data_IF_676146672464
#
_entry.id   IF_676146672464
#
_cell.length_a   1.000
_cell.length_b   1.000
_cell.length_c   1.000
_cell.angle_alpha   90.00
_cell.angle_beta   90.00
_cell.angle_gamma   90.00
#
_symmetry.space_group_name_H-M   'P 1'
#
loop_
_entity.id
_entity.type
_entity.pdbx_description
1 polymer ?
#
# COMPACT_ATOMS: atom_id res chain seq x y z
N UNK A 1 13.23 6.84 -18.46
CA UNK A 1 13.70 7.96 -16.86
C UNK A 1 14.99 8.05 -16.71
N UNK A 2 15.90 7.08 -17.02
CA UNK A 2 17.39 7.48 -16.54
C UNK A 2 17.68 8.52 -17.84
N UNK A 3 17.63 8.34 -18.94
CA UNK A 3 17.81 9.60 -20.23
C UNK A 3 16.93 10.78 -19.89
N UNK A 4 15.92 11.01 -19.58
CA UNK A 4 15.61 11.91 -18.89
C UNK A 4 15.95 12.85 -17.90
N UNK A 5 16.42 11.85 -16.53
CA UNK A 5 17.35 12.58 -15.74
C UNK A 5 18.70 13.05 -15.99
N UNK A 6 19.42 12.25 -16.92
CA UNK A 6 20.90 12.63 -17.42
C UNK A 6 20.27 14.24 -18.10
N UNK A 7 19.53 14.16 -18.97
CA UNK A 7 19.26 15.60 -19.45
C UNK A 7 19.02 16.81 -18.64
N UNK A 8 18.32 16.56 -17.25
CA UNK A 8 18.45 17.60 -16.30
C UNK A 8 19.27 17.62 -15.69
N UNK A 9 20.31 16.89 -15.21
CA UNK A 9 21.50 17.21 -14.46
C UNK A 9 22.33 17.58 -15.61
N UNK A 10 22.34 17.58 -16.80
CA UNK A 10 23.37 18.26 -17.69
C UNK A 10 22.73 19.20 -17.81
N UNK A 11 21.29 19.85 -17.92
CA UNK A 11 21.02 21.06 -17.93
C UNK A 11 21.14 22.29 -16.90
N UNK A 12 21.04 21.36 -15.43
CA UNK A 12 21.69 22.18 -14.65
C UNK A 12 23.05 22.48 -14.43
N UNK A 13 23.70 21.68 -14.61
CA UNK A 13 25.10 21.56 -15.01
C UNK A 13 25.78 22.68 -16.24
N UNK A 14 25.15 22.91 -17.30
CA UNK A 14 24.90 23.52 -18.23
C UNK A 14 24.79 25.01 -17.53
N UNK A 15 23.56 25.33 -16.55
CA UNK A 15 23.46 26.37 -16.11
C UNK A 15 24.29 27.20 -15.27
N UNK A 16 24.60 26.10 -14.52
CA UNK A 16 25.41 26.65 -13.45
C UNK A 16 26.71 26.84 -13.71
N UNK A 17 27.56 26.02 -14.77
CA UNK A 17 28.48 26.25 -15.70
C UNK A 17 28.83 27.80 -16.07
N UNK A 18 27.62 28.41 -16.94
CA UNK A 18 27.05 29.42 -17.58
C UNK A 18 26.79 30.42 -16.03
N UNK A 19 26.45 30.53 -15.74
CA UNK A 19 26.69 31.51 -13.95
C UNK A 19 28.02 31.59 -13.36
N UNK A 20 28.43 30.68 -13.49
CA UNK A 20 30.38 30.91 -12.83
C UNK A 20 31.27 31.40 -14.33
N UNK A 21 30.66 31.28 -15.60
CA UNK A 21 31.08 31.60 -16.72
C UNK A 21 30.72 33.21 -16.57
N UNK A 22 29.71 33.29 -16.33
CA UNK A 22 29.04 34.63 -16.22
C UNK A 22 29.87 35.68 -15.02
N UNK A 23 30.19 34.86 -14.06
CA UNK A 23 30.45 35.82 -12.67
C UNK A 23 32.07 35.96 -13.36
N UNK A 24 32.91 35.11 -14.03
CA UNK A 24 34.11 35.16 -13.58
C UNK A 24 34.21 36.22 -15.26
N UNK A 25 33.61 35.90 -16.01
CA UNK A 25 33.47 37.04 -16.98
C UNK A 25 33.51 38.53 -16.69
N UNK A 26 32.69 38.57 -15.80
CA UNK A 26 31.83 39.89 -15.40
C UNK A 26 33.41 40.47 -14.55
N UNK A 27 33.82 39.73 -13.47
CA UNK A 27 34.99 39.98 -12.55
C UNK A 27 35.80 40.46 -13.20
N UNK A 28 36.35 40.03 -14.64
CA UNK A 28 37.34 40.32 -15.63
C UNK A 28 37.29 41.72 -16.35
N UNK A 29 36.37 42.49 -15.74
CA UNK A 29 35.82 43.84 -16.64
C UNK A 29 35.54 44.52 -15.52
N UNK A 30 36.25 46.18 -15.86
CA UNK A 30 36.32 47.35 -14.90
C UNK A 30 35.10 48.45 -15.30
N UNK A 31 33.67 47.49 -16.24
CA UNK A 31 31.92 47.94 -15.75
C UNK A 31 31.03 47.18 -16.68
N UNK A 32 30.73 46.80 -16.01
CA UNK A 32 28.98 46.52 -16.79
C UNK A 32 28.41 46.45 -18.03
N UNK A 33 28.51 47.63 -18.52
CA UNK A 33 27.95 48.32 -19.78
C UNK A 33 29.05 47.98 -20.45
N UNK A 34 30.34 47.33 -20.55
CA UNK A 34 31.23 47.08 -21.57
C UNK A 34 31.23 45.94 -21.74
N UNK A 35 30.97 44.61 -20.78
CA UNK A 35 30.59 43.65 -20.95
C UNK A 35 29.33 42.96 -21.62
N UNK A 36 28.54 43.90 -21.47
CA UNK A 36 27.08 43.97 -22.15
C UNK A 36 27.03 44.07 -23.42
N UNK A 37 28.13 44.79 -24.40
CA UNK A 37 28.14 45.04 -25.77
C UNK A 37 29.19 43.81 -26.12
N UNK A 38 29.28 43.07 -25.90
CA UNK A 38 30.45 42.17 -26.51
C UNK A 38 29.67 40.79 -26.66
N UNK A 39 29.53 40.65 -27.59
CA UNK A 39 28.62 39.22 -28.43
C UNK A 39 28.76 37.93 -28.17
N UNK A 40 30.37 37.99 -27.33
CA UNK A 40 30.04 36.74 -26.53
C UNK A 40 29.44 36.64 -24.68
N UNK A 41 28.76 37.56 -24.64
CA UNK A 41 27.67 37.12 -23.40
C UNK A 41 26.60 36.49 -23.98
N UNK A 42 25.93 36.82 -25.06
CA UNK A 42 24.94 36.31 -25.43
C UNK A 42 24.47 34.74 -25.54
N UNK A 43 25.75 33.71 -25.24
CA UNK A 43 25.37 32.23 -25.20
C UNK A 43 25.35 31.88 -24.01
N UNK A 44 26.32 32.61 -23.13
CA UNK A 44 26.19 32.03 -21.65
C UNK A 44 24.76 32.47 -20.95
N UNK A 45 24.32 33.55 -21.51
CA UNK A 45 23.26 34.47 -20.90
C UNK A 45 21.61 33.42 -21.75
N UNK A 46 21.97 33.17 -22.69
CA UNK A 46 20.81 31.97 -23.31
C UNK A 46 21.02 30.67 -22.79
N UNK A 47 22.39 29.98 -22.97
CA UNK A 47 22.39 28.81 -22.07
C UNK A 47 21.59 28.93 -20.42
N UNK A 48 21.66 30.50 -19.98
CA UNK A 48 21.45 30.19 -18.60
C UNK A 48 19.93 30.14 -18.45
N UNK A 49 19.56 31.19 -19.38
CA UNK A 49 17.89 31.64 -19.76
C UNK A 49 17.04 30.03 -19.94
N UNK A 50 18.12 29.54 -20.87
CA UNK A 50 16.80 28.02 -21.17
C UNK A 50 17.17 27.31 -20.05
N UNK A 51 18.49 26.54 -19.89
CA UNK A 51 18.79 25.59 -19.36
C UNK A 51 18.13 25.54 -17.71
N UNK A 52 18.51 26.60 -17.38
CA UNK A 52 18.01 26.99 -15.51
C UNK A 52 16.82 26.98 -15.29
N UNK A 53 15.62 27.61 -16.10
CA UNK A 53 14.41 27.27 -16.29
C UNK A 53 13.46 26.23 -16.30
N UNK A 54 14.37 25.53 -17.24
CA UNK A 54 13.97 23.96 -17.89
C UNK A 54 14.41 23.05 -16.85
N UNK A 55 15.18 23.31 -16.43
CA UNK A 55 15.83 22.31 -14.95
C UNK A 55 14.88 22.82 -13.88
N UNK A 56 14.62 23.94 -13.64
CA UNK A 56 13.74 24.48 -12.46
C UNK A 56 12.30 23.91 -12.82
N UNK A 57 12.17 24.03 -14.20
CA UNK A 57 10.23 23.58 -14.24
C UNK A 57 10.02 22.03 -14.25
N UNK A 58 11.17 21.16 -14.83
CA UNK A 58 11.53 19.36 -14.67
C UNK A 58 11.07 19.53 -13.31
N UNK A 59 11.17 20.07 -12.25
CA UNK A 59 11.10 19.36 -10.98
C UNK A 59 9.50 19.58 -10.94
N UNK A 60 8.31 20.27 -11.56
CA UNK A 60 7.14 20.38 -11.47
C UNK A 60 6.52 19.36 -12.31
N UNK A 61 7.30 19.28 -12.97
CA UNK A 61 6.39 18.12 -14.85
C UNK A 61 7.40 16.63 -13.65
N UNK A 62 8.45 16.59 -13.15
CA UNK A 62 9.05 15.48 -12.86
C UNK A 62 9.44 15.43 -11.35
N UNK A 63 9.14 14.81 -10.28
CA UNK A 63 10.29 15.09 -9.02
C UNK A 63 11.09 15.27 -8.64
N UNK A 64 12.40 15.73 -8.42
CA UNK A 64 13.79 16.06 -8.68
C UNK A 64 14.59 15.68 -7.51
N UNK A 65 13.85 15.01 -6.53
CA UNK A 65 14.70 14.27 -5.66
C UNK A 65 13.99 13.02 -5.29
N UNK A 66 14.69 12.09 -5.57
CA UNK A 66 14.03 10.60 -5.31
C UNK A 66 14.37 9.87 -3.79
N UNK A 67 14.84 11.24 -3.09
CA UNK A 67 14.66 11.19 -1.80
C UNK A 67 14.27 12.22 -1.09
N UNK A 68 13.92 12.65 -0.04
CA UNK A 68 13.57 13.85 1.19
C UNK A 68 14.26 15.04 0.45
N UNK A 69 13.42 16.36 0.25
CA UNK A 69 14.30 17.05 0.31
C UNK A 69 15.39 17.73 1.26
N UNK A 70 16.48 17.49 0.53
CA UNK A 70 17.85 17.71 1.50
C UNK A 70 17.43 18.55 3.26
N UNK A 71 16.55 18.96 3.74
CA UNK A 71 16.40 19.90 4.80
C UNK A 71 14.88 18.82 5.54
N UNK A 72 14.22 18.10 5.12
CA UNK A 72 13.13 17.46 5.55
C UNK A 72 13.78 16.58 6.88
N UNK A 73 13.69 16.46 8.17
CA UNK A 73 14.17 15.90 9.17
C UNK A 73 13.38 14.92 9.84
N UNK A 74 13.64 13.77 9.58
CA UNK A 74 12.51 12.55 10.42
C UNK A 74 12.38 12.37 11.95
N UNK A 75 11.48 12.76 12.45
CA UNK A 75 11.46 12.32 14.15
C UNK A 75 10.78 10.95 14.29
N UNK A 76 10.68 9.88 12.95
CA UNK A 76 10.66 8.50 13.77
C UNK A 76 11.90 8.11 14.38
N UNK A 77 11.75 7.14 15.61
CA UNK A 77 12.53 6.91 16.62
C UNK A 77 13.97 6.35 15.92
N UNK A 78 13.79 5.77 14.42
CA UNK A 78 15.57 5.48 13.89
C UNK A 78 15.72 7.01 13.06
N UNK A 79 14.97 8.01 12.69
CA UNK A 79 15.43 9.41 12.56
C UNK A 79 15.76 8.92 10.88
N UNK A 80 15.56 7.88 10.74
CA UNK A 80 15.95 7.82 9.38
C UNK A 80 14.89 8.46 8.25
N UNK A 81 15.14 8.91 7.24
CA UNK A 81 14.60 9.66 6.36
C UNK A 81 13.97 8.65 5.96
N UNK A 82 12.10 8.73 5.36
CA UNK A 82 11.51 7.81 4.80
C UNK A 82 11.75 8.03 2.94
N UNK A 83 12.84 8.16 3.24
CA UNK A 83 13.42 8.41 1.51
C UNK A 83 14.00 6.60 1.21
N UNK A 84 14.16 6.53 -0.35
CA UNK A 84 15.16 5.57 -0.80
C UNK A 84 16.68 6.39 -1.03
N UNK A 85 18.14 6.08 -0.04
CA UNK A 85 19.04 6.47 -0.59
C UNK A 85 19.34 6.41 -2.23
N UNK A 86 20.05 7.28 -2.69
CA UNK A 86 20.65 7.80 -4.10
C UNK A 86 21.19 6.23 -4.71
N UNK A 87 22.12 5.99 -4.17
CA UNK A 87 22.91 4.81 -4.22
C UNK A 87 21.82 3.32 -4.58
N UNK A 88 20.18 3.39 -3.95
CA UNK A 88 19.76 2.09 -3.94
C UNK A 88 18.64 2.43 -5.05
N UNK A 89 18.41 4.05 -5.82
CA UNK A 89 18.06 3.99 -6.92
C UNK A 89 18.61 3.71 -7.86
N UNK A 90 20.05 4.02 -7.88
CA UNK A 90 20.93 3.45 -8.73
C UNK A 90 21.08 1.81 -9.15
N UNK A 91 20.89 1.62 -7.58
CA UNK A 91 20.63 -0.21 -7.89
C UNK A 91 19.44 -1.32 -7.99
N UNK A 92 18.52 -0.33 -8.06
CA UNK A 92 17.06 -0.79 -8.22
C UNK A 92 17.17 -0.56 -10.13
N UNK A 93 17.70 0.35 -10.84
CA UNK A 93 17.82 0.45 -11.95
C UNK A 93 19.05 -0.43 -12.56
N UNK A 94 19.84 -0.69 -12.03
CA UNK A 94 21.04 -1.62 -12.24
C UNK A 94 20.51 -2.85 -12.55
N UNK A 95 19.74 -3.15 -11.29
CA UNK A 95 18.85 -4.72 -11.29
C UNK A 95 17.31 -4.92 -11.56
N UNK A 96 16.96 -3.64 -12.09
CA UNK A 96 15.97 -3.99 -12.57
C UNK A 96 14.84 -4.98 -13.44
N UNK A 97 16.13 -5.42 -13.74
CA UNK A 97 15.59 -7.06 -14.53
C UNK A 97 15.64 -7.99 -13.92
N UNK A 98 15.88 -7.97 -12.44
CA UNK A 98 16.08 -9.03 -11.51
C UNK A 98 14.63 -9.13 -10.77
N UNK A 99 13.90 -8.03 -10.90
CA UNK A 99 12.49 -8.11 -10.05
C UNK A 99 11.74 -9.12 -10.77
N UNK A 100 10.83 -9.89 -10.38
CA UNK A 100 10.16 -10.53 -10.88
C UNK A 100 8.68 -10.12 -10.93
N UNK A 101 8.11 -9.84 -12.50
CA UNK A 101 6.66 -9.10 -12.84
C UNK A 101 6.04 -10.16 -12.81
N UNK A 102 4.99 -9.77 -11.48
CA UNK A 102 3.74 -10.46 -11.24
C UNK A 102 2.66 -9.86 -12.04
N UNK A 103 1.99 -11.02 -12.84
CA UNK A 103 0.53 -10.41 -13.58
C UNK A 103 -0.79 -9.74 -12.38
N UNK A 104 -1.01 -10.42 -11.33
CA UNK A 104 -1.82 -10.45 -9.88
C UNK A 104 -1.26 -9.93 -8.53
N UNK A 105 -1.04 -8.60 -8.40
CA UNK A 105 -0.47 -8.31 -6.74
C UNK A 105 -1.33 -8.67 -5.84
N UNK A 106 -2.69 -8.86 -6.02
CA UNK A 106 -4.02 -8.55 -5.41
C UNK A 106 -4.45 -9.73 -5.21
N UNK A 107 -4.23 -9.69 -3.59
CA UNK A 107 -4.62 -10.88 -2.97
C UNK A 107 -5.96 -11.58 -3.30
N UNK A 108 -6.41 -13.03 -3.82
CA UNK A 108 -7.84 -13.31 -3.77
C UNK A 108 -8.73 -12.96 -2.60
N UNK A 109 -9.74 -12.04 -2.51
CA UNK A 109 -10.25 -12.08 -1.38
C UNK A 109 -11.07 -13.26 -0.72
N UNK A 110 -11.09 -14.37 -1.87
CA UNK A 110 -11.88 -15.75 -1.03
C UNK A 110 -10.27 -17.18 -0.63
N UNK A 111 -9.08 -15.99 -0.55
CA UNK A 111 -8.30 -16.93 0.22
C UNK A 111 -8.44 -16.71 2.06
N UNK A 112 -9.25 -16.78 2.17
CA UNK A 112 -9.60 -17.15 4.02
C UNK A 112 -9.01 -18.70 4.31
N UNK A 113 -8.43 -19.08 4.89
CA UNK A 113 -8.17 -20.54 5.72
C UNK A 113 -9.42 -20.88 6.21
N UNK A 114 -9.78 -21.51 6.04
CA UNK A 114 -10.82 -22.26 6.09
C UNK A 114 -11.15 -22.56 7.48
N UNK A 115 -9.87 -23.27 8.23
CA UNK A 115 -9.84 -23.48 9.92
C UNK A 115 -8.04 -22.78 10.32
N UNK A 116 -8.26 -22.92 11.47
CA UNK A 116 -6.74 -22.78 12.23
C UNK A 116 -5.45 -23.82 11.43
N UNK A 117 -4.82 -23.70 11.45
CA UNK A 117 -2.71 -24.46 10.96
C UNK A 117 -3.35 -25.23 12.42
N UNK A 118 -3.04 -26.13 12.33
CA UNK A 118 -2.78 -27.39 12.76
C UNK A 118 -1.24 -27.78 13.54
N UNK A 119 -1.56 -27.83 14.49
CA UNK A 119 -0.26 -27.90 15.51
C UNK A 119 1.14 -29.43 14.28
N UNK A 120 2.06 -29.11 13.92
CA UNK A 120 3.36 -30.25 13.93
C UNK A 120 3.25 -30.94 15.19
N UNK A 121 3.75 -32.36 15.17
CA UNK A 121 4.04 -33.53 15.91
C UNK A 121 4.32 -32.72 17.59
N UNK A 122 5.43 -32.33 17.29
CA UNK A 122 5.95 -31.29 18.85
C UNK A 122 4.94 -30.11 19.55
N UNK A 123 3.33 -29.93 18.49
CA UNK A 123 2.43 -29.21 19.34
C UNK A 123 2.81 -27.72 18.89
N UNK A 124 3.19 -27.59 18.12
CA UNK A 124 4.35 -25.87 17.54
C UNK A 124 3.46 -25.80 16.36
N UNK A 125 2.26 -24.12 16.07
CA UNK A 125 2.20 -24.21 14.87
C UNK A 125 2.73 -23.77 13.93
N UNK A 126 3.49 -24.37 12.97
CA UNK A 126 4.41 -23.12 11.77
C UNK A 126 3.95 -22.48 10.81
N UNK A 127 4.54 -21.52 10.86
CA UNK A 127 4.02 -20.45 10.03
C UNK A 127 5.39 -20.13 9.04
N UNK A 128 4.92 -20.08 7.79
CA UNK A 128 5.72 -19.71 6.91
C UNK A 128 5.76 -18.49 6.08
N UNK A 129 6.58 -17.46 6.05
CA UNK A 129 6.45 -16.19 5.24
C UNK A 129 7.82 -15.75 4.60
N UNK A 130 7.51 -15.37 3.30
CA UNK A 130 8.74 -15.10 2.37
C UNK A 130 8.66 -13.69 1.69
N UNK A 131 9.66 -12.47 2.53
CA UNK A 131 9.30 -11.35 1.46
C UNK A 131 10.03 -11.22 0.38
N UNK A 132 9.16 -10.78 -0.60
CA UNK A 132 9.87 -10.61 -1.88
C UNK A 132 9.62 -8.68 -2.46
N UNK A 133 10.46 -8.44 -3.60
CA UNK A 133 10.05 -7.34 -3.76
C UNK A 133 9.89 -7.38 -5.26
N UNK A 134 8.70 -7.38 -6.07
CA UNK A 134 8.21 -7.35 -7.08
C UNK A 134 7.63 -6.24 -7.67
N UNK A 135 7.28 -5.89 -9.58
CA UNK A 135 6.78 -5.36 -10.17
C UNK A 135 5.92 -6.06 -10.65
N UNK A 136 4.36 -5.15 -10.19
CA UNK A 136 3.26 -5.45 -10.69
C UNK A 136 1.98 -4.12 -10.92
N UNK A 137 1.13 -4.16 -11.53
CA UNK A 137 0.31 -3.16 -11.85
C UNK A 137 -0.97 -3.00 -10.83
N UNK A 138 -0.73 -1.47 -10.17
CA UNK A 138 -1.65 -0.60 -9.53
C UNK A 138 -2.97 -0.51 -10.37
N UNK A 139 -2.85 -0.68 -11.29
CA UNK A 139 -4.06 -0.26 -12.56
C UNK A 139 -3.66 -0.66 -13.77
N UNK A 140 -4.42 -0.47 -15.15
CA UNK A 140 -3.91 -0.67 -16.20
C UNK A 140 -2.93 0.08 -16.80
N UNK A 141 -1.42 -0.68 -17.01
CA UNK A 141 -0.73 0.27 -17.49
C UNK A 141 0.04 1.15 -16.64
N UNK A 142 -0.10 1.12 -15.45
CA UNK A 142 0.31 1.69 -14.20
C UNK A 142 1.60 0.36 -13.25
N UNK A 143 2.44 0.72 -13.39
CA UNK A 143 3.47 -0.46 -12.72
C UNK A 143 3.64 0.21 -11.30
N UNK A 144 3.77 -0.44 -9.91
CA UNK A 144 4.55 -0.14 -8.90
C UNK A 144 5.43 -1.45 -8.67
N UNK A 145 6.44 -1.12 -7.60
CA UNK A 145 7.69 -1.25 -6.98
C UNK A 145 6.61 -2.12 -5.74
N UNK A 146 6.30 -3.50 -5.68
CA UNK A 146 5.57 -3.64 -4.51
C UNK A 146 6.87 -4.24 -3.54
N UNK A 147 6.64 -4.28 -2.12
CA UNK A 147 7.28 -5.08 -1.07
C UNK A 147 6.47 -5.76 -0.22
N UNK A 148 6.62 -7.48 -0.53
CA UNK A 148 5.60 -8.14 -0.20
C UNK A 148 5.77 -8.82 0.63
N UNK A 149 4.66 -9.89 1.24
CA UNK A 149 5.06 -11.03 1.92
C UNK A 149 4.20 -12.21 1.07
N UNK A 150 4.79 -13.25 0.44
CA UNK A 150 4.52 -14.31 -0.23
C UNK A 150 4.13 -13.78 -1.63
N UNK A 151 4.05 -12.82 -2.39
CA UNK A 151 4.43 -12.23 -3.67
C UNK A 151 2.73 -11.33 -3.93
N UNK A 152 2.52 -11.02 -2.84
CA UNK A 152 1.21 -10.45 -2.85
C UNK A 152 0.34 -9.21 -2.00
N UNK A 153 -0.46 -8.65 -2.28
CA UNK A 153 -0.88 -7.32 -1.45
C UNK A 153 -2.13 -7.32 -1.22
N UNK A 154 -2.80 -7.49 0.25
CA UNK A 154 -2.25 -8.12 1.31
C UNK A 154 -1.44 -9.09 1.27
N UNK A 155 -0.68 -9.66 2.19
CA UNK A 155 0.17 -10.84 2.69
C UNK A 155 -1.03 -12.01 2.75
N UNK A 156 -0.82 -13.00 2.77
CA UNK A 156 -1.43 -14.13 3.26
C UNK A 156 -2.70 -14.16 4.69
N UNK A 157 -3.37 -14.07 4.66
CA UNK A 157 -4.42 -14.35 6.27
C UNK A 157 -3.76 -15.56 6.78
N UNK A 158 -3.52 -15.15 7.69
CA UNK A 158 -3.24 -16.14 8.95
C UNK A 158 -4.03 -16.50 9.74
N UNK A 159 -4.26 -17.36 9.98
CA UNK A 159 -5.40 -18.15 11.08
C UNK A 159 -5.00 -19.21 11.78
N UNK A 160 -5.12 -18.93 13.41
CA UNK A 160 -4.43 -19.44 14.20
C UNK A 160 -5.20 -19.59 15.56
N UNK A 161 -5.56 -20.59 16.64
CA UNK A 161 -6.57 -20.12 17.61
C UNK A 161 -5.98 -20.01 19.19
N UNK A 162 -6.10 -19.09 19.93
CA UNK A 162 -6.11 -18.56 21.16
C UNK A 162 -5.90 -19.90 21.99
N UNK A 163 -4.55 -19.29 22.49
CA UNK A 163 -3.26 -20.48 23.23
C UNK A 163 -2.43 -21.30 22.46
N UNK A 164 -2.64 -21.08 21.36
CA UNK A 164 -1.49 -21.85 20.07
C UNK A 164 -0.29 -21.30 20.41
N UNK A 165 0.95 -22.05 20.77
CA UNK A 165 2.19 -21.93 20.43
C UNK A 165 2.45 -21.55 18.87
N UNK A 166 2.76 -20.66 18.50
CA UNK A 166 3.06 -20.46 17.30
C UNK A 166 4.60 -20.19 16.61
N UNK A 167 5.17 -20.50 15.48
CA UNK A 167 6.78 -20.14 15.21
C UNK A 167 6.37 -19.74 13.65
N UNK A 168 6.76 -18.25 14.03
CA UNK A 168 6.59 -17.81 12.51
C UNK A 168 8.36 -17.59 11.74
N UNK A 169 8.42 -18.00 10.43
CA UNK A 169 9.56 -17.73 9.85
C UNK A 169 9.63 -16.96 9.08
N UNK A 170 9.99 -15.93 8.60
CA UNK A 170 10.67 -15.18 7.77
C UNK A 170 11.40 -15.00 7.29
N UNK A 171 11.55 -15.55 5.67
CA UNK A 171 12.88 -15.36 4.67
C UNK A 171 12.87 -14.41 3.89
N UNK A 172 13.87 -14.00 3.60
CA UNK A 172 13.94 -12.20 2.45
C UNK A 172 14.65 -13.57 1.19
N UNK A 173 13.69 -13.25 0.20
CA UNK A 173 13.99 -13.29 -0.98
C UNK A 173 15.48 -12.91 -1.10
N UNK A 174 16.62 -13.90 -2.12
CA UNK A 174 17.75 -13.30 -2.16
C UNK A 174 17.60 -11.93 -3.70
N UNK A 175 16.65 -11.84 -4.38
CA UNK A 175 16.59 -10.71 -4.92
C UNK A 175 16.36 -9.78 -4.22
N UNK A 176 15.58 -9.80 -3.08
CA UNK A 176 15.23 -8.39 -2.35
C UNK A 176 16.56 -7.34 -2.16
N UNK A 177 16.38 -5.84 -2.55
CA UNK A 177 17.40 -4.96 -2.25
C UNK A 177 17.67 -4.57 -0.94
N UNK A 178 15.91 -5.06 0.21
CA UNK A 178 16.19 -4.06 1.42
C UNK A 178 16.16 -5.24 2.17
N UNK A 179 16.32 -5.13 3.21
CA UNK A 179 16.22 -5.98 4.58
C UNK A 179 14.63 -5.70 4.90
N UNK A 180 14.09 -6.86 5.94
CA UNK A 180 13.00 -6.86 6.21
C UNK A 180 12.74 -7.17 7.16
N UNK A 181 11.41 -7.57 7.80
CA UNK A 181 10.91 -7.88 9.20
C UNK A 181 9.64 -7.73 9.39
N UNK A 182 9.03 -8.54 10.37
CA UNK A 182 7.71 -8.45 11.07
C UNK A 182 6.99 -8.35 12.15
N UNK A 183 6.14 -7.32 12.34
CA UNK A 183 5.89 -6.51 13.29
C UNK A 183 4.18 -7.19 13.25
N UNK A 184 3.84 -8.25 14.38
CA UNK A 184 2.69 -9.10 14.62
C UNK A 184 1.61 -8.36 15.69
N UNK A 185 0.54 -8.08 15.48
CA UNK A 185 -0.08 -7.00 16.72
C UNK A 185 -0.78 -7.97 17.47
N UNK A 186 -0.84 -9.85 16.61
CA UNK A 186 -1.40 -10.48 18.12
C UNK A 186 -0.22 -11.03 18.94
N UNK A 187 0.78 -10.38 18.77
CA UNK A 187 2.29 -10.80 19.70
C UNK A 187 2.21 -10.03 20.90
N UNK A 188 1.96 -10.40 22.13
CA UNK A 188 2.23 -9.98 23.30
C UNK A 188 4.31 -10.54 23.76
N UNK A 189 4.44 -9.50 23.04
CA UNK A 189 5.94 -9.01 22.85
C UNK A 189 6.74 -8.37 22.16
N UNK A 190 7.81 -7.68 23.04
CA UNK A 190 9.09 -6.67 22.46
C UNK A 190 8.39 -6.31 21.02
N UNK A 191 8.39 -5.38 20.07
CA UNK A 191 8.30 -4.83 19.08
C UNK A 191 7.22 -5.69 17.96
N UNK A 192 6.44 -6.59 18.62
CA UNK A 192 5.83 -7.61 17.86
C UNK A 192 6.14 -8.62 17.08
N UNK A 193 7.42 -8.54 17.16
CA UNK A 193 8.57 -9.42 16.42
C UNK A 193 9.42 -9.35 15.59
N UNK A 194 9.52 -8.24 15.32
CA UNK A 194 9.98 -7.39 14.55
C UNK A 194 11.62 -7.38 14.63
N UNK A 195 12.25 -6.87 15.63
CA UNK A 195 13.77 -7.16 16.06
C UNK A 195 14.38 -8.45 15.91
N UNK A 196 13.73 -9.51 16.09
CA UNK A 196 13.77 -10.97 16.19
C UNK A 196 13.73 -11.44 14.53
N UNK A 197 13.30 -10.87 13.71
CA UNK A 197 13.25 -11.15 12.30
C UNK A 197 13.51 -10.40 11.41
N UNK A 198 14.68 -9.76 11.81
CA UNK A 198 15.37 -8.99 10.69
C UNK A 198 15.97 -9.73 9.37
N UNK A 199 15.57 -9.66 8.88
CA UNK A 199 16.29 -10.37 7.44
C UNK A 199 16.93 -9.74 6.54
N UNK A 200 18.33 -9.87 6.17
CA UNK A 200 18.65 -9.55 5.33
C UNK A 200 18.44 -10.58 3.63
N UNK A 201 18.31 -9.97 2.64
CA UNK A 201 18.27 -10.81 1.41
C UNK A 201 18.96 -12.33 1.73
N UNK A 202 18.25 -13.29 1.35
CA UNK A 202 18.58 -14.69 1.75
C UNK A 202 18.71 -15.48 2.83
N UNK A 203 18.29 -14.77 4.13
CA UNK A 203 18.57 -14.86 5.32
C UNK A 203 17.18 -15.27 5.45
N UNK A 204 17.04 -15.71 6.75
CA UNK A 204 15.98 -16.58 7.42
C UNK A 204 15.79 -16.64 9.01
N UNK A 205 15.16 -16.01 9.51
CA UNK A 205 14.74 -16.27 10.98
C UNK A 205 13.64 -16.10 11.02
N UNK A 206 13.16 -16.65 12.58
CA UNK A 206 12.01 -17.26 13.30
C UNK A 206 11.98 -17.11 14.54
N UNK A 207 10.91 -16.72 14.93
CA UNK A 207 10.20 -16.65 16.70
C UNK A 207 9.40 -17.56 16.99
N UNK A 208 9.12 -17.82 18.07
CA UNK A 208 7.78 -18.12 19.10
C UNK A 208 7.25 -17.39 19.61
N UNK A 209 5.57 -17.43 19.84
CA UNK A 209 5.02 -16.56 20.70
C UNK A 209 3.67 -17.72 20.77
N UNK A 210 2.95 -17.21 22.12
CA UNK A 210 1.62 -17.65 22.34
C UNK A 210 0.46 -17.08 22.06
N UNK A 211 -0.47 -17.19 21.12
CA UNK A 211 -1.46 -16.58 20.97
C UNK A 211 -2.52 -15.94 21.68
N UNK A 212 -2.69 -15.23 22.86
CA UNK A 212 -2.93 -15.01 24.07
C UNK A 212 -4.52 -14.59 23.81
N UNK A 213 -4.54 -13.63 22.75
CA UNK A 213 -5.84 -12.38 22.99
C UNK A 213 -6.91 -12.92 20.96
N UNK A 214 -7.59 -13.63 21.46
CA UNK A 214 -8.38 -14.04 20.12
C UNK A 214 -8.78 -12.42 19.53
N UNK A 215 -8.70 -12.33 18.39
CA UNK A 215 -8.88 -11.25 17.32
C UNK A 215 -8.56 -11.11 16.16
N UNK A 216 -8.57 -10.22 15.02
CA UNK A 216 -8.12 -9.99 13.86
C UNK A 216 -7.08 -8.67 14.53
N UNK A 217 -5.70 -9.42 13.89
CA UNK A 217 -5.19 -8.24 13.76
C UNK A 217 -3.57 -8.34 12.66
N UNK A 218 -3.83 -7.10 12.22
CA UNK A 218 -2.73 -6.45 11.59
C UNK A 218 -1.06 -7.15 11.81
N UNK A 219 -0.38 -7.18 10.40
CA UNK A 219 1.05 -7.60 10.59
C UNK A 219 1.59 -6.77 9.52
N UNK A 220 2.87 -6.35 9.97
CA UNK A 220 3.31 -5.34 9.13
C UNK A 220 4.57 -5.37 8.89
N UNK A 221 5.73 -4.94 8.12
CA UNK A 221 7.04 -4.43 7.97
C UNK A 221 7.31 -3.52 8.65
N UNK A 222 8.14 -3.89 9.67
CA UNK A 222 8.55 -2.65 10.97
C UNK A 222 9.84 -2.42 10.47
N UNK A 223 10.60 -2.60 9.70
CA UNK A 223 11.90 -2.29 9.15
C UNK A 223 12.24 -0.80 9.30
N UNK A 224 13.38 -0.21 10.06
CA UNK A 224 13.65 1.25 9.65
C UNK A 224 12.96 2.06 8.35
N UNK A 225 11.88 3.26 8.34
CA UNK A 225 11.25 3.63 7.70
C UNK A 225 10.29 2.66 7.45
N UNK A 226 9.46 2.14 8.73
CA UNK A 226 8.30 1.28 9.02
C UNK A 226 6.92 2.21 7.82
N UNK A 227 6.59 3.18 7.44
CA UNK A 227 5.65 3.80 6.69
C UNK A 227 5.97 3.64 4.83
N UNK A 228 7.16 3.60 4.94
CA UNK A 228 7.78 2.92 3.63
C UNK A 228 7.27 1.73 3.08
N UNK A 229 7.95 0.79 4.07
CA UNK A 229 7.69 -0.51 3.22
C UNK A 229 6.45 -1.21 3.63
N UNK A 230 5.35 0.01 4.82
CA UNK A 230 3.96 -0.61 4.33
C UNK A 230 3.04 0.10 3.33
N UNK A 231 3.74 1.43 3.00
CA UNK A 231 3.21 1.95 1.81
C UNK A 231 3.69 1.16 0.62
N UNK A 232 4.52 0.53 0.56
CA UNK A 232 4.94 -0.89 -0.54
C UNK A 232 4.20 -1.99 -0.57
N UNK A 233 3.57 -2.12 0.19
CA UNK A 233 2.63 -3.22 0.39
C UNK A 233 2.59 -4.59 1.25
N UNK A 234 3.62 -4.36 2.29
CA UNK A 234 4.05 -5.00 3.26
C UNK A 234 3.10 -5.10 4.73
N UNK A 235 1.91 -5.87 4.00
CA UNK A 235 0.88 -5.80 5.45
C UNK A 235 -0.11 -7.13 5.07
N UNK A 236 -0.43 -7.60 6.06
CA UNK A 236 -1.71 -8.55 5.84
C UNK A 236 -2.59 -8.79 7.65
N UNK A 237 -3.48 -9.53 7.66
CA UNK A 237 -3.93 -9.99 8.84
C UNK A 237 -3.73 -11.11 9.39
N UNK A 238 -3.92 -11.19 10.89
CA UNK A 238 -3.76 -12.80 11.25
C UNK A 238 -4.52 -12.86 12.08
N UNK A 239 -5.76 -13.71 11.98
CA UNK A 239 -7.20 -14.32 12.98
C UNK A 239 -6.42 -14.71 13.79
N UNK A 240 -6.63 -14.29 15.24
CA UNK A 240 -6.57 -15.85 16.40
C UNK A 240 -8.23 -15.53 16.36
N UNK A 241 -8.30 -16.92 16.29
CA UNK A 241 -9.84 -17.18 16.53
C UNK A 241 -9.61 -17.98 18.03
N UNK A 242 -11.42 -17.69 18.59
CA UNK A 242 -11.35 -18.39 20.07
C UNK A 242 -11.42 -19.74 20.32
N UNK A 243 -10.82 -20.15 21.52
CA UNK A 243 -10.82 -21.51 21.37
C UNK A 243 -11.79 -21.91 21.12
N UNK A 244 -13.55 -21.20 21.18
CA UNK A 244 -14.57 -22.30 20.80
C UNK A 244 -14.90 -22.23 19.13
N UNK A 245 -14.26 -21.50 18.28
CA UNK A 245 -14.37 -20.62 16.87
C UNK A 245 -15.39 -19.97 17.11
N UNK A 246 -15.65 -19.26 15.77
CA UNK A 246 -16.34 -18.39 15.76
C UNK A 246 -17.70 -19.31 14.79
N UNK A 247 -19.12 -18.40 14.83
CA UNK A 247 -19.86 -18.99 14.42
C UNK A 247 -19.79 -18.90 12.63
N UNK A 248 -20.43 -20.41 12.39
CA UNK A 248 -20.27 -20.58 10.88
C UNK A 248 -21.13 -19.72 10.35
N UNK A 249 -20.74 -19.27 8.94
CA UNK A 249 -20.93 -18.20 7.84
C UNK A 249 -20.83 -19.05 6.65
N UNK A 250 -21.78 -18.92 5.49
CA UNK A 250 -21.82 -19.28 4.23
C UNK A 250 -20.63 -19.29 3.37
N UNK A 251 -20.00 -17.88 3.62
CA UNK A 251 -18.96 -16.71 3.02
C UNK A 251 -17.70 -16.22 4.04
N UNK A 252 -16.55 -16.46 3.94
CA UNK A 252 -15.66 -15.79 4.12
C UNK A 252 -14.72 -14.33 2.94
N UNK A 253 -14.37 -13.17 3.54
CA UNK A 253 -13.78 -12.96 2.71
C UNK A 253 -12.31 -11.96 3.13
N UNK A 254 -11.51 -11.65 2.63
CA UNK A 254 -10.29 -11.34 3.53
C UNK A 254 -9.97 -9.67 1.89
N UNK A 255 -10.10 -8.52 3.18
CA UNK A 255 -10.06 -7.34 1.86
C UNK A 255 -9.08 -6.41 3.07
N UNK A 256 -8.18 -5.49 2.23
CA UNK A 256 -7.18 -4.58 3.05
C UNK A 256 -7.66 -3.47 2.42
N UNK A 257 -7.77 -2.92 2.90
CA UNK A 257 -7.29 -0.89 2.16
C UNK A 257 -6.10 -0.37 2.29
N UNK A 258 -5.19 0.10 1.58
CA UNK A 258 -3.75 0.32 1.47
C UNK A 258 -3.59 1.87 0.52
N UNK A 259 -3.01 1.98 0.87
CA UNK A 259 -2.36 3.30 -0.44
C UNK A 259 -0.76 3.70 -0.26
N UNK A 260 -0.94 3.73 -1.69
CA UNK A 260 0.16 3.94 -2.56
C UNK A 260 0.29 5.53 -3.13
N UNK A 261 2.02 5.60 -3.02
CA UNK A 261 2.35 7.00 -2.86
C UNK A 261 3.11 7.05 -4.03
N UNK A 262 2.65 7.97 -5.50
CA UNK A 262 3.58 8.00 -6.45
C UNK A 262 4.20 8.84 -6.99
N UNK A 263 4.94 9.45 -7.71
CA UNK A 263 5.26 10.35 -8.47
C UNK A 263 4.50 10.61 -9.61
N UNK A 264 3.70 11.97 -9.59
CA UNK A 264 3.08 12.53 -10.39
C UNK A 264 1.34 12.66 -10.62
N UNK A 265 0.77 12.54 -11.80
CA UNK A 265 -0.76 12.38 -11.39
C UNK A 265 -1.40 11.31 -11.44
N UNK A 266 -2.44 11.31 -10.90
CA UNK A 266 -3.18 9.87 -11.29
C UNK A 266 -3.08 9.55 -12.52
N UNK A 267 -3.19 8.12 -12.85
CA UNK A 267 -3.33 7.98 -14.66
C UNK A 267 -2.40 7.69 -15.32
N UNK A 268 -0.62 8.62 -14.79
CA UNK A 268 0.29 8.46 -15.59
C UNK A 268 0.89 7.15 -15.49
N UNK A 269 1.07 6.65 -17.35
CA UNK A 269 1.41 5.44 -17.22
C UNK A 269 2.76 5.29 -17.14
N UNK A 270 3.31 3.64 -16.95
CA UNK A 270 4.33 3.01 -16.68
C UNK A 270 4.77 2.83 -15.39
N UNK A 271 5.83 2.75 -15.04
CA UNK A 271 6.68 2.49 -13.56
C UNK A 271 6.35 3.64 -12.82
N UNK A 272 6.17 3.68 -11.67
CA UNK A 272 6.06 4.78 -10.84
C UNK A 272 6.74 4.30 -10.03
N UNK A 273 7.86 5.71 -9.58
CA UNK A 273 8.50 6.48 -8.66
C UNK A 273 7.65 6.38 -7.63
N UNK A 274 8.09 5.81 -5.81
CA UNK A 274 7.41 6.13 -4.94
C UNK A 274 7.50 7.72 -4.39
N UNK A 275 6.72 8.38 -3.75
CA UNK A 275 6.72 10.03 -3.30
C UNK A 275 6.74 9.96 -1.55
N UNK A 276 7.69 10.38 -1.11
CA UNK A 276 8.00 10.05 -0.04
C UNK A 276 7.15 11.75 0.78
N UNK A 277 7.84 12.76 -0.18
CA UNK A 277 6.73 13.99 0.32
C UNK A 277 5.39 14.08 0.30
N UNK A 278 4.32 12.95 -0.86
CA UNK A 278 2.87 13.04 -0.65
C UNK A 278 2.68 11.65 1.07
N UNK A 279 3.84 10.55 0.95
CA UNK A 279 3.57 9.61 2.17
C UNK A 279 3.36 10.75 3.68
N UNK A 280 4.42 11.86 3.74
CA UNK A 280 4.25 12.34 4.75
C UNK A 280 3.69 13.09 5.13
N UNK A 281 2.87 13.37 3.68
CA UNK A 281 1.69 14.74 3.66
C UNK A 281 0.38 13.75 3.98
N UNK A 282 0.27 12.37 3.33
CA UNK A 282 -0.88 12.00 4.12
C UNK A 282 -1.93 12.11 2.32
N UNK A 283 -1.16 12.33 1.04
CA UNK A 283 -1.40 12.27 -0.16
C UNK A 283 -1.43 11.47 -0.76
N UNK A 284 -1.93 10.10 -0.68
CA UNK A 284 -1.93 8.82 -1.13
C UNK A 284 -2.69 9.60 -3.05
N UNK A 285 -1.77 9.22 -4.16
CA UNK A 285 -2.64 9.14 -5.58
C UNK A 285 -3.41 7.97 -5.54
N UNK A 286 -3.29 6.77 -5.27
CA UNK A 286 -4.52 5.24 -4.87
C UNK A 286 -4.54 4.89 -3.70
N UNK A 287 -5.76 4.67 -3.53
CA UNK A 287 -6.33 3.88 -2.34
C UNK A 287 -6.53 2.71 -3.03
N UNK A 288 -6.64 1.29 -2.75
CA UNK A 288 -7.47 -0.03 -3.24
C UNK A 288 -7.71 -0.46 -1.60
N UNK A 289 -8.13 -1.82 -2.33
CA UNK A 289 -8.46 -3.16 -1.71
C UNK A 289 -7.51 -3.53 -2.53
N UNK A 290 -6.81 -4.68 -1.59
CA UNK A 290 -6.12 -5.28 -2.12
C UNK A 290 -5.01 -5.54 -3.13
N UNK A 291 -4.42 -3.90 -3.07
CA UNK A 291 -3.30 -3.54 -3.54
C UNK A 291 -3.54 -2.94 -4.88
N UNK A 292 -4.61 -3.28 -5.25
CA UNK A 292 -4.72 -2.68 -7.12
C UNK A 292 -6.28 -2.14 -7.26
N UNK A 293 -6.04 -1.77 -8.48
CA UNK A 293 -7.41 -1.31 -8.63
C UNK A 293 -8.04 -2.50 -9.19
N UNK A 294 -9.69 -2.74 -8.80
CA UNK A 294 -9.86 -3.59 -8.86
C UNK A 294 -10.38 -3.64 -10.14
N UNK A 295 -10.60 -4.72 -11.46
CA UNK A 295 -11.02 -4.39 -12.86
C UNK A 295 -12.39 -5.36 -12.84
N UNK A 296 -12.33 -6.26 -12.75
CA UNK A 296 -13.20 -7.07 -12.78
C UNK A 296 -13.21 -7.90 -11.30
N UNK A 297 -14.50 -8.49 -10.74
CA UNK A 297 -15.20 -8.46 -9.68
C UNK A 297 -14.79 -10.34 -9.46
N UNK A 298 -13.92 -9.98 -7.99
CA UNK A 298 -13.39 -11.50 -7.78
C UNK A 298 -14.43 -11.50 -6.40
N UNK A 299 -15.38 -11.30 -6.03
CA UNK A 299 -16.26 -11.81 -4.81
C UNK A 299 -17.48 -12.41 -5.21
N UNK A 300 -17.96 -13.68 -4.85
CA UNK A 300 -19.08 -13.97 -5.37
C UNK A 300 -19.82 -14.55 -4.50
N UNK A 301 -21.25 -14.54 -3.79
CA UNK A 301 -22.46 -14.89 -3.21
C UNK A 301 -23.57 -15.57 -3.92
N UNK A 302 -24.64 -16.24 -3.38
CA UNK A 302 -25.42 -16.68 -3.79
C UNK A 302 -26.81 -15.40 -2.38
N UNK A 303 -27.89 -15.45 -3.01
CA UNK A 303 -29.01 -14.67 -2.14
C UNK A 303 -29.39 -15.79 -1.17
N UNK A 304 -28.99 -15.30 0.02
CA UNK A 304 -29.30 -16.37 1.23
C UNK A 304 -28.12 -16.53 1.89
N UNK A 305 -27.20 -15.94 1.44
CA UNK A 305 -25.57 -16.69 1.98
C UNK A 305 -25.30 -15.58 3.22
N UNK A 306 -24.78 -16.13 4.09
CA UNK A 306 -24.74 -15.35 4.77
C UNK A 306 -23.13 -15.00 4.78
N UNK A 307 -22.48 -13.94 5.12
CA UNK A 307 -21.41 -13.58 4.63
C UNK A 307 -20.92 -12.63 5.94
N UNK A 308 -18.88 -13.29 6.20
CA UNK A 308 -18.37 -12.21 7.46
C UNK A 308 -17.09 -11.51 6.39
N UNK A 309 -16.56 -10.78 6.33
CA UNK A 309 -15.68 -10.10 5.64
C UNK A 309 -14.45 -9.65 6.82
N UNK A 310 -13.70 -10.41 6.99
CA UNK A 310 -12.01 -9.69 7.61
C UNK A 310 -11.75 -8.61 7.39
N UNK A 311 -11.51 -7.36 7.06
CA UNK A 311 -11.04 -6.22 7.02
C UNK A 311 -10.02 -5.56 7.81
N UNK A 312 -9.11 -5.00 6.60
CA UNK A 312 -8.09 -4.72 7.50
C UNK A 312 -7.50 -3.37 6.85
N UNK A 313 -7.38 -2.69 7.57
CA UNK A 313 -6.45 -1.06 6.69
C UNK A 313 -5.06 -1.02 7.29
N UNK A 314 -4.17 -1.94 5.95
CA UNK A 314 -2.46 -1.02 6.17
C UNK A 314 -2.43 -0.32 6.10
N UNK A 315 -2.89 1.32 5.88
CA UNK A 315 -2.86 2.75 5.95
C UNK A 315 -2.06 2.98 5.17
N UNK A 316 -1.32 3.86 5.33
CA UNK A 316 -0.69 4.04 6.72
C UNK A 316 -1.23 5.61 7.07
N UNK A 317 -1.80 6.10 6.53
CA UNK A 317 -2.41 7.56 6.94
C UNK A 317 -3.83 7.92 7.19
N UNK A 318 -4.41 6.90 6.67
CA UNK A 318 -5.51 7.51 6.29
C UNK A 318 -7.10 6.05 6.92
N UNK A 319 -7.89 6.94 7.94
CA UNK A 319 -9.03 5.83 8.08
C UNK A 319 -9.92 5.65 7.03
N UNK A 320 -10.43 4.40 7.08
CA UNK A 320 -11.33 3.86 6.00
C UNK A 320 -12.86 4.03 6.58
N UNK A 321 -13.32 4.94 5.56
CA UNK A 321 -14.82 4.53 6.27
C UNK A 321 -15.43 3.46 5.18
N UNK A 322 -15.47 2.24 5.61
CA UNK A 322 -15.57 1.15 5.10
C UNK A 322 -16.84 0.89 4.76
N UNK A 323 -18.13 0.62 3.65
CA UNK A 323 -19.41 1.02 3.15
C UNK A 323 -19.71 -0.49 2.17
N UNK A 324 -20.57 -0.67 2.20
CA UNK A 324 -21.36 -1.70 1.21
C UNK A 324 -22.49 -1.09 0.83
N UNK A 325 -22.20 -0.42 -0.67
CA UNK A 325 -23.36 0.04 -1.13
C UNK A 325 -24.61 -1.15 -1.60
N UNK A 326 -25.75 -0.65 -1.06
CA UNK A 326 -26.72 -1.58 -1.05
C UNK A 326 -27.14 -2.56 -0.05
N UNK A 327 -26.17 -2.64 1.00
CA UNK A 327 -26.15 -3.43 1.96
C UNK A 327 -26.17 -2.90 3.82
N UNK A 328 -26.68 -3.14 4.72
CA UNK A 328 -26.09 -3.12 6.05
C UNK A 328 -25.82 -4.19 6.69
N UNK A 329 -24.85 -3.85 7.69
CA UNK A 329 -24.18 -4.79 8.30
C UNK A 329 -24.98 -5.35 9.62
N UNK A 330 -25.42 -6.61 9.51
CA UNK A 330 -26.52 -7.11 10.56
C UNK A 330 -25.69 -7.38 12.13
N UNK A 331 -23.89 -7.19 11.61
CA UNK A 331 -23.09 -7.71 13.14
C UNK A 331 -21.57 -6.66 12.47
N UNK A 332 -21.18 -6.14 13.19
CA UNK A 332 -19.86 -5.41 13.18
C UNK A 332 -18.79 -5.81 14.62
N UNK A 333 -17.81 -5.87 14.44
CA UNK A 333 -17.05 -6.02 15.38
C UNK A 333 -16.34 -5.25 15.22
N UNK A 334 -16.43 -3.81 15.86
CA UNK A 334 -15.69 -3.03 15.99
C UNK A 334 -14.05 -2.94 16.75
N UNK A 335 -13.08 -2.59 15.49
CA UNK A 335 -11.64 -2.86 15.92
C UNK A 335 -11.35 -4.08 16.00
N UNK A 336 -11.82 -5.21 15.70
CA UNK A 336 -12.12 -6.56 15.41
C UNK A 336 -11.38 -6.93 16.86
N UNK A 337 -12.15 -6.76 17.69
CA UNK A 337 -12.32 -7.01 19.55
C UNK A 337 -13.69 -8.23 19.53
N UNK A 338 -12.98 -9.24 18.77
CA UNK A 338 -13.38 -10.69 19.49
C UNK A 338 -13.77 -11.01 20.79
N UNK A 339 -15.04 -11.35 21.16
CA UNK A 339 -15.41 -10.90 22.45
C UNK A 339 -15.43 -9.80 23.24
N UNK A 340 -15.56 -8.38 22.59
CA UNK A 340 -15.91 -7.29 23.05
C UNK A 340 -17.40 -6.77 22.43
N UNK A 341 -17.47 -5.47 22.40
CA UNK A 341 -19.06 -5.21 22.34
C UNK A 341 -19.14 -5.50 20.58
N UNK A 342 -20.21 -5.96 20.15
CA UNK A 342 -20.67 -5.88 18.92
C UNK A 342 -21.46 -4.44 18.77
N UNK A 343 -21.75 -3.91 17.55
CA UNK A 343 -22.32 -3.25 16.77
C UNK A 343 -23.28 -3.95 15.69
N UNK A 344 -24.57 -3.42 15.74
CA UNK A 344 -25.65 -4.04 14.97
C UNK A 344 -26.45 -3.44 14.38
N UNK A 345 -27.08 -3.20 12.96
CA UNK A 345 -27.65 -2.50 11.86
C UNK A 345 -26.61 -1.40 11.60
N UNK A 346 -25.02 -1.83 11.33
CA UNK A 346 -24.22 -0.39 11.35
C UNK A 346 -23.88 -0.39 9.68
N UNK A 347 -24.14 0.95 9.03
CA UNK A 347 -24.03 1.31 7.73
C UNK A 347 -22.94 1.39 7.26
N UNK A 348 -21.71 1.97 8.37
CA UNK A 348 -20.33 1.84 7.51
C UNK A 348 -19.41 1.65 9.08
N UNK A 349 -18.57 0.90 8.34
CA UNK A 349 -17.39 0.12 9.71
C UNK A 349 -15.95 1.45 9.76
N UNK A 350 -15.58 1.74 10.74
CA UNK A 350 -14.51 2.80 11.13
C UNK A 350 -13.60 1.73 10.75
N UNK A 351 -11.91 1.58 10.25
CA UNK A 351 -10.82 0.92 10.35
C UNK A 351 -9.87 1.68 10.22
N UNK A 352 -9.36 2.02 11.54
CA UNK A 352 -8.24 2.82 11.61
C UNK A 352 -7.27 2.12 10.44
N UNK A 353 -5.64 2.90 10.41
CA UNK A 353 -4.59 2.40 9.90
C UNK A 353 -3.50 2.12 10.84
N UNK A 354 -3.20 0.38 10.50
CA UNK A 354 -2.68 -0.18 11.59
C UNK A 354 -3.67 -1.57 12.20
N UNK A 355 -5.52 -0.98 11.66
CA UNK A 355 -6.35 -1.95 12.66
C UNK A 355 -7.16 -2.77 11.73
N UNK A 356 -8.12 -3.50 11.77
CA UNK A 356 -9.12 -4.39 11.58
C UNK A 356 -10.72 -4.24 11.87
N UNK A 357 -11.45 -4.56 11.43
CA UNK A 357 -12.96 -4.61 11.88
C UNK A 357 -13.29 -6.16 10.85
N UNK A 358 -14.27 -7.10 11.72
CA UNK A 358 -14.84 -7.89 11.29
C UNK A 358 -16.52 -7.13 11.00
N UNK A 359 -17.57 -7.56 9.51
CA UNK A 359 -18.49 -7.13 9.30
C UNK A 359 -19.28 -8.57 8.94
N UNK A 360 -20.79 -9.02 9.16
CA UNK A 360 -21.35 -10.08 8.86
C UNK A 360 -22.49 -9.27 8.24
N UNK A 361 -23.47 -9.73 7.28
CA UNK A 361 -24.45 -9.62 6.83
C UNK A 361 -25.00 -10.86 5.94
N UNK A 362 -26.38 -10.87 5.86
CA UNK A 362 -26.80 -11.52 4.78
C UNK A 362 -27.33 -11.01 3.46
N UNK A 363 -27.16 -11.35 2.36
CA UNK A 363 -27.33 -11.20 0.78
C UNK A 363 -29.13 -11.24 0.51
N UNK A 364 -29.71 -10.49 0.58
CA UNK A 364 -31.02 -10.68 -0.06
C UNK A 364 -31.71 -10.99 -0.83
N UNK A 365 -30.86 -10.21 -1.87
CA UNK A 365 -31.31 -9.44 -3.41
C UNK A 365 -29.80 -9.76 -4.12
N UNK A 366 -30.39 -10.53 -5.27
CA UNK A 366 -28.92 -10.56 -6.17
C UNK A 366 -28.85 -9.28 -7.17
N UNK A 367 -27.32 -9.06 -7.57
CA UNK A 367 -27.33 -7.83 -7.94
C UNK A 367 -25.81 -7.38 -7.85
N UNK A 368 -24.75 -6.56 -8.08
CA UNK A 368 -23.27 -6.38 -7.95
C UNK A 368 -23.62 -4.99 -6.33
N UNK A 369 -23.07 -5.66 -5.55
CA UNK A 369 -22.61 -4.65 -4.31
C UNK A 369 -21.13 -4.28 -4.51
N UNK A 370 -20.99 -2.84 -4.27
CA UNK A 370 -19.77 -1.74 -4.37
C UNK A 370 -19.32 -1.80 -2.63
N UNK A 371 -18.70 -2.53 -2.79
CA UNK A 371 -17.15 -1.93 -1.42
C UNK A 371 -16.93 -0.73 -1.61
N UNK A 372 -16.75 0.34 -0.84
CA UNK A 372 -16.22 1.56 -0.55
C UNK A 372 -15.47 2.16 0.17
N UNK A 373 -14.51 2.81 0.15
CA UNK A 373 -14.19 3.77 1.46
C UNK A 373 -15.08 5.22 0.74
N UNK A 374 -15.94 5.13 2.30
CA UNK A 374 -17.13 6.25 1.86
C UNK A 374 -16.38 7.98 2.03
N UNK A 375 -15.05 7.68 2.26
CA UNK A 375 -14.35 8.98 1.52
C UNK A 375 -14.61 9.21 0.09
N UNK A 376 -15.72 9.27 -0.74
CA UNK A 376 -16.11 8.76 -1.37
C UNK A 376 -14.95 9.69 -2.67
N UNK A 377 -14.38 10.74 -2.26
CA UNK A 377 -13.49 11.15 -3.13
C UNK A 377 -12.19 9.85 -3.56
N UNK A 378 -12.16 9.22 -2.69
CA UNK A 378 -11.45 7.90 -3.04
C UNK A 378 -11.51 7.11 -3.94
N UNK A 379 -12.69 6.64 -4.04
CA UNK A 379 -13.28 6.19 -4.95
C UNK A 379 -12.74 6.32 -6.61
N UNK A 380 -12.18 7.75 -6.68
CA UNK A 380 -11.49 8.29 -7.73
C UNK A 380 -9.81 8.17 -7.85
N UNK A 381 -9.35 7.12 -6.62
CA UNK A 381 -8.46 6.78 -6.11
C UNK A 381 -8.35 5.14 -6.29
N UNK A 382 -9.56 4.79 -6.54
CA UNK A 382 -9.54 3.11 -6.81
C UNK A 382 -10.03 2.62 -5.58
N UNK A 383 -10.46 3.27 -4.77
CA UNK A 383 -11.26 2.45 -3.70
C UNK A 383 -12.66 1.63 -3.10
N UNK A 384 -12.64 1.08 -4.41
CA UNK A 384 -13.83 0.15 -4.67
C UNK A 384 -13.33 -1.45 -5.32
N UNK A 385 -14.47 -2.27 -4.53
CA UNK A 385 -14.08 -3.58 -5.17
C UNK A 385 -15.65 -3.95 -5.62
N UNK A 386 -16.02 -5.05 -5.77
CA UNK A 386 -17.38 -5.78 -6.55
C UNK A 386 -17.74 -7.12 -5.77
N UNK A 387 -18.62 -7.13 -5.29
CA UNK A 387 -19.77 -8.02 -4.28
C UNK A 387 -20.55 -8.84 -5.70
N UNK A 388 -20.21 -9.67 -6.17
CA UNK A 388 -21.70 -10.63 -7.52
C UNK A 388 -22.19 -11.38 -6.88
N UNK A 389 -23.79 -11.04 -6.28
CA UNK A 389 -24.38 -11.52 -5.80
C UNK A 389 -25.93 -12.27 -6.69
N UNK A 390 -25.92 -13.79 -6.78
CA UNK A 390 -26.21 -14.51 -8.14
C UNK A 390 -27.24 -14.98 -7.07
N UNK A 391 -28.95 -14.99 -8.04
CA UNK A 391 -30.03 -15.63 -7.25
C UNK A 391 -31.66 -15.20 -7.95
N UNK A 392 -32.56 -15.62 -6.94
CA UNK A 392 -33.95 -15.04 -7.61
C UNK A 392 -34.23 -13.44 -6.99
N UNK A 393 -34.79 -12.98 -8.00
CA UNK A 393 -35.19 -11.45 -7.22
C UNK A 393 -35.91 -12.05 -6.49
N UNK A 394 -35.98 -10.65 -5.12
CA UNK A 394 -37.16 -10.95 -4.08
C UNK A 394 -37.70 -9.18 -3.67
N UNK A 395 -39.33 -9.09 -5.00
CA UNK A 395 -39.69 -8.12 -5.34
C UNK A 395 -40.04 -6.81 -3.71
N UNK A 396 -40.37 -8.15 -2.68
CA UNK A 396 -40.90 -7.59 -1.83
C UNK A 396 -39.59 -6.94 -1.07
N UNK A 397 -38.50 -7.05 -0.89
CA UNK A 397 -37.65 -6.42 -0.63
C UNK A 397 -37.31 -5.21 -1.74
N UNK A 398 -37.02 -5.55 -2.77
CA UNK A 398 -36.10 -4.75 -3.40
C UNK A 398 -36.97 -4.53 -5.28
N UNK A 399 -37.75 -3.51 -5.43
CA UNK A 399 -38.20 -3.74 -6.70
C UNK A 399 -38.49 -2.26 -7.29
N UNK A 400 -38.15 -2.36 -8.85
CA UNK A 400 -38.03 -1.03 -9.59
C UNK A 400 -39.62 -0.54 -9.20
N UNK A 401 -39.99 0.85 -9.10
CA UNK A 401 -41.27 1.46 -8.81
C UNK A 401 -41.11 1.80 -10.45
N UNK A 402 -42.16 1.54 -11.23
CA UNK A 402 -42.21 2.29 -12.53
C UNK A 402 -43.21 3.22 -12.99
N UNK A 403 -42.27 4.57 -12.36
CA UNK A 403 -42.85 5.75 -12.84
C UNK A 403 -43.11 5.85 -14.36
N UNK A 404 -44.68 6.08 -14.28
CA UNK A 404 -45.55 6.27 -15.86
C UNK A 404 -44.67 8.06 -15.86
N UNK A 405 -44.19 7.77 -17.32
CA UNK A 405 -43.84 9.30 -17.69
C UNK A 405 -45.38 10.24 -17.72
N UNK A 406 -45.22 10.80 -16.81
CA UNK A 406 -45.90 12.26 -17.00
C UNK A 406 -45.62 12.81 -18.65
N UNK A 407 -46.97 12.53 -19.26
CA UNK A 407 -47.04 12.87 -20.80
C UNK A 407 -47.31 14.32 -21.11
#
# INVERSE_FOLDING_TARGET
MLIFVIFEILSVLAGIAALIFLGLYLLRRKSIRDAVKERGLYVPIIVFIFALPVGFIANKTYPPNFAMPLFMHSHAPDKLPPSIPFAKIIEFFKHGSRFERITDIGADPNAVPNEPRRPDEDGIIRLKLTTREVISEIAPGIYFNYWTFDGQVPGPMLRVREGDRVEISLTNDVSSLHAHNIDLHAVTGPGGGAALTHVEPGETKAFTWKALNPGLYIYHCAMPNVSTHNSHGQYGLILVETKEGLEKVDKEFYVVQGELYTAGQIGKKGLMVFDSEALVDGQPNYVTFNGKVETTPRMQAKVGDKIRMYLGNGGVNLVSSFHIIGEIFDTVYPNASIGGALEYNTQAAQILPGGASIVEFTVDVPGKYLLVDHALARMNKGAWAVLEVSGNENPDIFAPTVLKKLQ
#
